data_IF_938716575800
#
_entry.id   IF_938716575800
#
_cell.length_a   1.000
_cell.length_b   1.000
_cell.length_c   1.000
_cell.angle_alpha   90.00
_cell.angle_beta   90.00
_cell.angle_gamma   90.00
#
_symmetry.space_group_name_H-M   'P 1'
#
loop_
_entity.id
_entity.type
_entity.pdbx_description
1 polymer ?
#
# COMPACT_ATOMS: atom_id res chain seq x y z
N UNK A 1 -4.47 -10.78 27.89
CA UNK A 1 -3.14 -11.10 28.25
C UNK A 1 -2.26 -10.49 27.05
N UNK A 2 -1.12 -11.88 27.61
CA UNK A 2 0.06 -11.64 26.05
C UNK A 2 -0.20 -10.76 25.19
N UNK A 3 -1.56 -11.18 23.92
CA UNK A 3 -2.30 -11.19 22.60
C UNK A 3 -2.67 -10.20 22.39
N UNK A 4 -3.29 -8.60 23.60
CA UNK A 4 -3.79 -7.66 23.62
C UNK A 4 -3.43 -6.70 23.12
N UNK A 5 -3.59 -5.55 22.67
CA UNK A 5 -2.80 -4.22 22.60
C UNK A 5 -3.12 -3.61 24.05
N UNK A 6 -2.12 -2.72 24.52
CA UNK A 6 -2.32 -1.61 25.54
C UNK A 6 -1.98 -0.51 25.15
N UNK A 7 -2.75 0.93 25.66
CA UNK A 7 -2.57 1.98 25.32
C UNK A 7 -1.92 2.90 26.61
N UNK A 8 -1.11 3.46 26.23
CA UNK A 8 0.11 3.98 27.74
C UNK A 8 -0.86 5.34 26.91
N UNK A 9 -1.24 6.17 27.80
CA UNK A 9 -1.58 7.78 28.06
C UNK A 9 -0.19 8.14 28.49
N UNK A 10 -0.43 9.29 28.30
CA UNK A 10 0.48 10.55 28.73
C UNK A 10 -0.71 11.50 29.62
N UNK A 11 -1.25 10.92 30.96
CA UNK A 11 -1.85 11.27 32.13
C UNK A 11 -1.05 11.41 33.35
N UNK A 12 -1.81 11.56 34.34
CA UNK A 12 -0.80 11.73 36.15
C UNK A 12 -0.87 9.99 36.18
N UNK A 13 0.08 9.27 36.29
CA UNK A 13 0.54 8.66 37.53
C UNK A 13 -0.03 7.35 37.58
N UNK A 14 -1.68 7.04 36.72
CA UNK A 14 -2.09 5.93 37.06
C UNK A 14 -3.10 5.31 35.56
N UNK A 15 -2.78 3.82 35.48
CA UNK A 15 -3.61 3.32 34.38
C UNK A 15 -4.82 2.31 34.77
N UNK A 16 -5.41 2.56 34.15
CA UNK A 16 -6.83 1.35 34.46
C UNK A 16 -7.17 0.45 33.28
N UNK A 17 -7.76 -0.64 33.32
CA UNK A 17 -8.02 -1.63 32.31
C UNK A 17 -9.31 -2.49 32.46
N UNK A 18 -9.92 -2.34 31.07
CA UNK A 18 -11.42 -2.77 31.37
C UNK A 18 -11.27 -3.91 30.27
N UNK A 19 -12.29 -5.01 30.48
CA UNK A 19 -12.38 -6.00 28.97
C UNK A 19 -13.80 -6.88 29.92
N UNK A 20 -14.72 -7.23 28.57
CA UNK A 20 -15.68 -7.98 28.58
C UNK A 20 -15.90 -8.98 27.08
N UNK A 21 -16.49 -9.73 27.13
CA UNK A 21 -16.92 -10.73 25.84
C UNK A 21 -18.82 -10.71 25.60
N UNK A 22 -19.29 -10.79 23.85
CA UNK A 22 -20.12 -11.27 23.96
C UNK A 22 -20.53 -12.52 22.78
N UNK A 23 -21.02 -13.11 22.56
CA UNK A 23 -21.17 -14.13 21.34
C UNK A 23 -22.57 -14.21 20.02
N UNK A 24 -21.88 -14.51 19.44
CA UNK A 24 -23.24 -14.60 18.07
C UNK A 24 -23.16 -16.13 17.22
N UNK A 25 -23.97 -15.94 16.59
CA UNK A 25 -24.41 -17.75 16.00
C UNK A 25 -24.09 -17.64 14.24
N UNK A 26 -24.05 -18.79 13.83
CA UNK A 26 -24.08 -19.54 12.37
C UNK A 26 -24.97 -19.16 11.31
N UNK A 27 -24.74 -19.38 9.59
CA UNK A 27 -25.47 -19.47 8.79
C UNK A 27 -25.20 -20.64 7.35
N UNK A 28 -25.62 -20.97 6.16
CA UNK A 28 -25.22 -21.87 5.63
C UNK A 28 -26.76 -22.14 4.45
N UNK A 29 -27.09 -22.32 2.92
CA UNK A 29 -26.09 -23.21 2.58
C UNK A 29 -25.96 -22.77 0.89
N UNK A 30 -26.91 -23.74 -0.41
CA UNK A 30 -26.23 -23.60 -1.28
C UNK A 30 -28.00 -23.79 -2.71
N UNK A 31 -27.64 -23.01 -3.31
CA UNK A 31 -28.33 -23.85 -5.30
C UNK A 31 -29.43 -24.24 -5.38
N UNK A 32 -29.68 -24.01 -6.42
CA UNK A 32 -30.78 -24.69 -7.35
C UNK A 32 -30.38 -23.75 -8.72
N UNK A 33 -31.39 -24.23 -10.08
CA UNK A 33 -30.97 -24.19 -11.88
C UNK A 33 -31.90 -23.96 -12.72
N UNK A 34 -31.67 -22.97 -13.67
CA UNK A 34 -32.55 -23.46 -15.22
C UNK A 34 -33.61 -23.16 -15.11
N UNK A 35 -34.34 -23.34 -16.57
CA UNK A 35 -33.81 -23.51 -17.97
C UNK A 35 -35.08 -22.69 -19.04
N UNK A 36 -34.04 -22.30 -20.06
CA UNK A 36 -34.82 -22.86 -21.48
C UNK A 36 -34.24 -21.90 -22.85
N UNK A 37 -34.52 -22.22 -24.04
CA UNK A 37 -33.65 -21.89 -25.66
C UNK A 37 -34.72 -21.86 -26.55
N UNK A 38 -34.19 -21.01 -27.99
CA UNK A 38 -34.64 -20.80 -29.30
C UNK A 38 -33.31 -20.92 -30.01
N UNK A 39 -33.84 -21.07 -31.34
CA UNK A 39 -32.74 -21.50 -32.70
C UNK A 39 -32.72 -20.28 -33.87
N UNK A 40 -31.71 -20.11 -34.57
CA UNK A 40 -31.88 -19.95 -35.81
C UNK A 40 -32.10 -20.88 -36.71
N UNK A 41 -32.62 -20.57 -37.98
CA UNK A 41 -33.28 -20.90 -39.40
C UNK A 41 -31.61 -20.39 -40.23
N UNK A 42 -31.64 -21.68 -41.23
CA UNK A 42 -30.85 -21.29 -42.26
C UNK A 42 -31.10 -21.27 -43.83
N UNK A 43 -30.16 -21.21 -44.80
CA UNK A 43 -30.76 -21.16 -46.36
C UNK A 43 -31.90 -21.32 -46.83
N UNK A 44 -32.39 -20.97 -47.95
CA UNK A 44 -32.73 -21.24 -49.32
C UNK A 44 -31.94 -21.18 -50.50
N UNK A 45 -31.81 -22.08 -51.61
CA UNK A 45 -30.35 -21.81 -52.37
C UNK A 45 -31.29 -21.27 -53.91
N UNK A 46 -31.03 -19.95 -54.52
CA UNK A 46 -31.07 -19.25 -55.52
C UNK A 46 -30.70 -18.35 -56.05
N UNK A 47 -29.66 -18.20 -56.70
CA UNK A 47 -29.30 -16.83 -57.25
C UNK A 47 -29.46 -15.90 -57.26
N UNK A 48 -28.70 -15.27 -56.03
CA UNK A 48 -29.02 -14.00 -55.78
C UNK A 48 -27.19 -12.36 -56.47
N UNK A 49 -27.34 -13.13 -57.32
CA UNK A 49 -26.49 -12.57 -58.20
C UNK A 49 -27.03 -11.65 -59.49
N UNK A 50 -28.36 -10.93 -59.43
CA UNK A 50 -28.97 -10.41 -60.60
C UNK A 50 -30.05 -9.57 -60.05
N UNK A 51 -29.62 -8.96 -58.35
CA UNK A 51 -30.34 -7.89 -57.48
C UNK A 51 -29.40 -6.79 -56.98
N UNK A 52 -29.66 -5.23 -57.50
CA UNK A 52 -28.65 -4.39 -56.85
C UNK A 52 -28.53 -4.45 -55.59
N UNK A 53 -27.34 -4.29 -55.30
CA UNK A 53 -26.77 -4.59 -53.68
C UNK A 53 -27.71 -3.64 -52.29
N UNK A 54 -28.10 -4.39 -51.32
CA UNK A 54 -28.68 -3.36 -50.52
C UNK A 54 -28.21 -3.92 -49.19
N UNK A 55 -27.59 -2.32 -48.77
CA UNK A 55 -26.99 -1.49 -47.76
C UNK A 55 -27.35 -1.96 -46.30
N UNK A 56 -28.95 -2.25 -46.38
CA UNK A 56 -29.29 -2.73 -44.47
C UNK A 56 -29.29 -4.46 -44.63
N UNK A 57 -29.25 -4.92 -45.72
CA UNK A 57 -30.15 -6.78 -46.05
C UNK A 57 -28.09 -7.42 -46.25
N UNK A 58 -27.03 -6.54 -46.07
CA UNK A 58 -25.51 -6.95 -47.14
C UNK A 58 -24.71 -6.40 -45.91
N UNK A 59 -24.88 -5.16 -45.46
CA UNK A 59 -23.51 -4.89 -44.15
C UNK A 59 -24.50 -4.42 -43.11
N UNK A 60 -25.68 -4.64 -42.68
CA UNK A 60 -26.37 -4.03 -41.56
C UNK A 60 -27.03 -5.56 -40.89
N UNK A 61 -27.58 -6.08 -41.27
CA UNK A 61 -28.14 -7.41 -40.94
C UNK A 61 -26.98 -8.67 -41.11
N UNK A 62 -25.68 -8.76 -41.86
CA UNK A 62 -24.79 -9.79 -41.94
C UNK A 62 -23.42 -8.56 -41.88
N UNK A 63 -22.70 -9.36 -42.75
CA UNK A 63 -21.11 -8.79 -42.69
C UNK A 63 -20.49 -8.87 -43.89
N UNK A 64 -20.74 -7.41 -44.63
CA UNK A 64 -20.20 -7.50 -46.03
C UNK A 64 -18.74 -7.33 -45.70
N UNK A 65 -18.00 -7.64 -47.19
CA UNK A 65 -17.04 -7.07 -47.08
C UNK A 65 -16.51 -6.22 -47.91
N UNK A 66 -14.79 -5.72 -47.53
CA UNK A 66 -14.60 -4.08 -48.53
C UNK A 66 -14.91 -4.13 -50.49
N UNK A 67 -15.12 -4.55 -50.94
CA UNK A 67 -15.72 -4.77 -51.89
C UNK A 67 -17.14 -4.17 -52.25
N UNK A 68 -17.73 -5.14 -51.51
CA UNK A 68 -18.90 -5.44 -52.05
C UNK A 68 -19.53 -3.66 -51.18
N UNK A 69 -18.77 -3.32 -49.83
CA UNK A 69 -19.19 -1.71 -49.35
C UNK A 69 -18.69 -0.76 -49.95
N UNK A 70 -17.76 -0.91 -51.38
CA UNK A 70 -16.93 0.18 -52.01
C UNK A 70 -18.11 0.01 -53.89
N UNK A 71 -18.91 -0.91 -54.07
CA UNK A 71 -20.27 -0.75 -54.93
C UNK A 71 -21.25 0.56 -54.62
N UNK A 72 -21.49 0.43 -53.43
CA UNK A 72 -22.51 1.54 -52.68
C UNK A 72 -22.09 3.03 -52.89
N UNK A 73 -21.12 3.53 -52.77
CA UNK A 73 -20.55 4.90 -52.66
C UNK A 73 -19.87 5.38 -53.59
N UNK A 74 -19.90 5.89 -54.82
CA UNK A 74 -19.16 6.46 -55.32
C UNK A 74 -18.62 8.20 -55.11
N UNK A 75 -17.71 8.48 -53.97
CA UNK A 75 -16.45 9.56 -54.31
C UNK A 75 -15.89 9.60 -53.11
N UNK A 76 -14.32 9.97 -53.17
CA UNK A 76 -13.06 9.53 -52.28
C UNK A 76 -12.75 11.09 -50.86
N UNK A 77 -13.73 12.12 -51.40
CA UNK A 77 -13.20 13.72 -51.38
C UNK A 77 -14.19 13.42 -49.64
N UNK A 78 -14.76 12.82 -49.34
CA UNK A 78 -15.52 13.17 -47.67
C UNK A 78 -15.05 12.00 -46.52
N UNK A 79 -13.52 11.16 -46.51
CA UNK A 79 -13.36 10.29 -45.90
C UNK A 79 -12.81 10.68 -44.29
N UNK A 80 -12.47 11.79 -44.01
CA UNK A 80 -12.33 12.34 -42.77
C UNK A 80 -13.76 13.38 -41.65
N UNK A 81 -14.80 12.45 -41.66
CA UNK A 81 -15.86 13.14 -40.15
C UNK A 81 -16.82 11.68 -40.46
N UNK A 82 -16.28 10.88 -40.17
CA UNK A 82 -16.84 9.67 -39.59
C UNK A 82 -16.94 9.67 -38.69
N UNK A 83 -18.44 9.60 -37.66
CA UNK A 83 -19.20 9.64 -36.20
C UNK A 83 -18.49 8.18 -35.36
N UNK A 84 -17.47 8.78 -34.85
CA UNK A 84 -16.50 7.68 -33.60
C UNK A 84 -17.72 7.21 -32.78
N UNK A 85 -18.69 7.31 -32.32
CA UNK A 85 -19.76 7.24 -31.65
C UNK A 85 -20.27 5.81 -32.23
N UNK A 86 -20.54 5.79 -33.82
CA UNK A 86 -21.27 4.57 -34.12
C UNK A 86 -20.32 3.53 -34.95
N UNK A 87 -20.24 2.21 -34.26
CA UNK A 87 -20.62 2.01 -32.76
C UNK A 87 -20.78 2.35 -31.40
N UNK A 88 -21.55 2.55 -30.97
CA UNK A 88 -20.98 3.23 -29.84
C UNK A 88 -19.74 2.30 -28.69
N UNK A 89 -18.35 3.02 -28.81
CA UNK A 89 -17.78 2.40 -28.48
C UNK A 89 -17.51 2.43 -26.73
N UNK A 90 -18.23 3.51 -25.94
CA UNK A 90 -18.60 2.93 -24.33
C UNK A 90 -19.29 1.85 -23.98
N UNK A 91 -18.89 1.36 -23.23
CA UNK A 91 -19.35 0.09 -22.53
C UNK A 91 -19.83 0.06 -20.80
N UNK A 92 -20.84 -0.59 -20.59
CA UNK A 92 -21.94 -0.33 -19.35
C UNK A 92 -23.23 0.59 -19.19
N UNK A 93 -23.64 0.75 -20.15
CA UNK A 93 -24.76 2.00 -20.66
C UNK A 93 -23.89 3.21 -20.98
N UNK A 94 -22.51 3.47 -20.71
CA UNK A 94 -21.84 4.88 -21.08
C UNK A 94 -22.50 5.61 -22.51
N UNK A 95 -22.67 7.01 -22.50
CA UNK A 95 -23.14 7.68 -23.18
C UNK A 95 -21.77 8.07 -24.07
N UNK A 96 -21.35 8.30 -25.18
CA UNK A 96 -20.87 8.95 -26.04
C UNK A 96 -20.91 9.96 -26.96
N UNK A 97 -19.89 11.38 -27.09
CA UNK A 97 -19.51 12.38 -27.86
C UNK A 97 -18.63 12.07 -28.81
N UNK A 98 -18.92 12.88 -29.75
CA UNK A 98 -17.86 12.84 -31.07
C UNK A 98 -17.03 13.87 -31.40
N UNK A 99 -16.03 13.88 -31.18
CA UNK A 99 -15.28 15.06 -30.94
C UNK A 99 -13.97 14.92 -33.03
N UNK A 100 -13.68 15.73 -33.03
CA UNK A 100 -12.59 16.36 -34.07
C UNK A 100 -11.74 14.73 -34.13
N UNK A 101 -11.59 13.80 -34.47
CA UNK A 101 -10.84 12.68 -34.68
C UNK A 101 -10.51 11.83 -33.43
N UNK A 102 -11.35 12.18 -32.60
CA UNK A 102 -11.46 11.49 -31.26
C UNK A 102 -13.33 10.88 -30.75
N UNK A 103 -13.35 10.36 -29.70
CA UNK A 103 -14.60 10.60 -29.13
C UNK A 103 -14.54 10.49 -27.55
N UNK A 104 -15.33 10.68 -26.98
CA UNK A 104 -15.47 10.54 -25.02
C UNK A 104 -16.19 9.86 -24.61
N UNK A 105 -16.50 9.45 -24.06
CA UNK A 105 -17.34 8.37 -22.96
C UNK A 105 -17.34 9.07 -21.76
N UNK A 106 -18.83 9.93 -21.47
CA UNK A 106 -19.87 9.69 -20.44
C UNK A 106 -20.13 8.72 -19.86
N UNK A 107 -19.42 8.39 -18.77
CA UNK A 107 -19.89 6.37 -17.89
C UNK A 107 -20.67 6.88 -17.03
N UNK A 108 -21.51 5.90 -16.89
CA UNK A 108 -22.72 5.70 -15.32
C UNK A 108 -22.03 5.46 -14.32
N UNK A 109 -22.96 6.22 -13.27
CA UNK A 109 -22.26 6.19 -11.65
C UNK A 109 -21.89 4.78 -11.96
N UNK A 110 -20.54 4.59 -11.29
CA UNK A 110 -19.98 3.18 -11.18
C UNK A 110 -18.68 2.65 -12.07
N UNK A 111 -18.77 3.27 -13.17
CA UNK A 111 -17.59 3.03 -14.63
C UNK A 111 -16.71 3.91 -14.49
N UNK A 112 -15.60 3.91 -14.75
CA UNK A 112 -14.07 4.35 -15.36
C UNK A 112 -13.52 3.53 -16.59
N UNK A 113 -12.55 4.64 -16.99
CA UNK A 113 -11.76 4.28 -18.23
C UNK A 113 -12.21 4.92 -19.55
N UNK A 114 -11.39 4.18 -20.83
CA UNK A 114 -11.69 5.37 -21.92
C UNK A 114 -12.64 5.14 -22.03
N UNK A 115 -13.57 3.64 -22.36
CA UNK A 115 -14.82 3.13 -22.80
C UNK A 115 -15.43 2.43 -22.09
N UNK A 116 -15.56 3.47 -20.27
CA UNK A 116 -16.22 3.01 -19.50
C UNK A 116 -16.36 1.50 -18.47
N UNK A 117 -15.02 0.98 -19.58
CA UNK A 117 -14.78 -0.60 -19.11
C UNK A 117 -14.37 -1.25 -17.99
N UNK A 118 -13.86 -0.12 -17.15
CA UNK A 118 -13.54 -0.43 -15.34
C UNK A 118 -14.94 -0.11 -14.81
N UNK A 119 -14.90 -1.24 -13.76
CA UNK A 119 -15.39 -1.06 -12.76
C UNK A 119 -15.05 -0.23 -11.23
N UNK A 120 -15.38 1.03 -10.53
CA UNK A 120 -14.83 1.90 -10.09
C UNK A 120 -15.95 1.64 -8.61
N UNK A 121 -16.07 0.33 -7.94
CA UNK A 121 -15.90 0.25 -6.96
C UNK A 121 -15.47 0.47 -5.48
N UNK A 122 -15.39 0.69 -4.34
CA UNK A 122 -14.21 0.42 -3.55
C UNK A 122 -13.36 -0.98 -3.42
N UNK A 123 -13.72 -2.26 -4.22
CA UNK A 123 -13.04 -3.28 -4.27
C UNK A 123 -11.85 -2.88 -5.72
N UNK A 124 -12.60 -2.20 -6.37
CA UNK A 124 -11.53 -2.01 -7.47
C UNK A 124 -10.89 -0.51 -7.37
N UNK A 125 -9.23 -0.31 -7.24
CA UNK A 125 -8.33 1.11 -7.39
C UNK A 125 -9.13 1.89 -5.70
N UNK A 126 -9.37 1.37 -4.89
CA UNK A 126 -10.40 1.77 -3.76
C UNK A 126 -11.46 2.79 -4.31
N UNK A 127 -12.29 2.35 -5.06
CA UNK A 127 -13.00 3.56 -6.02
C UNK A 127 -12.54 4.74 -6.25
N UNK A 128 -11.04 4.88 -6.71
CA UNK A 128 -10.31 5.97 -6.38
C UNK A 128 -10.01 7.00 -5.83
N UNK A 129 -10.47 6.85 -4.17
CA UNK A 129 -10.67 7.41 -2.86
C UNK A 129 -9.03 7.20 -2.67
N UNK A 130 -8.55 8.69 -2.21
CA UNK A 130 -6.73 8.08 -1.79
C UNK A 130 -7.06 7.82 -0.12
N UNK A 131 -7.58 7.50 0.51
CA UNK A 131 -7.68 6.72 1.78
C UNK A 131 -8.88 6.39 1.97
N UNK A 132 -10.40 6.49 2.78
CA UNK A 132 -11.11 5.59 2.72
C UNK A 132 -12.40 5.78 2.02
N UNK A 133 -12.71 4.59 1.29
CA UNK A 133 -14.15 3.91 0.42
C UNK A 133 -14.94 3.26 1.10
N UNK A 134 -16.29 3.98 1.41
CA UNK A 134 -17.60 3.31 1.42
C UNK A 134 -18.60 3.54 -0.29
N UNK A 135 -19.19 2.28 -0.34
CA UNK A 135 -20.25 2.32 -1.17
C UNK A 135 -21.17 2.25 -0.02
N UNK A 136 -22.36 3.53 -1.14
CA UNK A 136 -23.16 3.82 -0.51
C UNK A 136 -24.66 3.32 -0.83
N UNK A 137 -25.45 3.33 -0.51
CA UNK A 137 -26.83 2.35 -0.19
C UNK A 137 -27.40 2.19 -1.96
N UNK A 138 -27.23 3.46 -2.92
CA UNK A 138 -27.11 3.32 -4.24
C UNK A 138 -25.93 2.48 -5.39
N UNK A 139 -25.02 2.48 -4.58
CA UNK A 139 -23.66 1.71 -4.87
C UNK A 139 -22.06 2.75 -5.08
N UNK A 140 -22.95 3.87 -5.27
CA UNK A 140 -22.27 5.09 -5.33
C UNK A 140 -20.91 5.29 -4.65
N UNK A 141 -19.67 5.23 -5.02
CA UNK A 141 -18.33 5.76 -3.94
C UNK A 141 -18.59 6.79 -3.90
N UNK A 142 -18.23 6.93 -2.27
CA UNK A 142 -18.07 7.99 -0.88
C UNK A 142 -16.90 8.06 0.07
N UNK A 143 -15.89 9.05 -1.13
CA UNK A 143 -14.39 9.21 0.01
C UNK A 143 -14.66 9.78 0.65
N UNK A 144 -13.54 9.22 2.23
CA UNK A 144 -13.42 9.85 3.08
C UNK A 144 -12.30 10.01 3.38
N UNK A 145 -11.99 11.03 4.85
CA UNK A 145 -10.40 10.69 5.30
C UNK A 145 -9.66 10.69 6.32
N UNK A 146 -8.44 10.35 6.66
CA UNK A 146 -8.27 10.54 8.29
C UNK A 146 -8.02 11.31 9.30
N UNK A 147 -7.85 11.30 10.49
CA UNK A 147 -7.33 12.53 11.20
C UNK A 147 -6.37 13.12 10.79
N UNK A 148 -6.91 14.53 10.52
CA UNK A 148 -5.83 15.59 10.33
C UNK A 148 -5.49 15.57 8.88
N UNK A 149 -6.77 15.03 7.78
CA UNK A 149 -6.93 15.62 6.83
C UNK A 149 -8.05 16.50 6.38
N UNK A 150 -8.65 16.87 5.21
CA UNK A 150 -9.69 17.64 4.73
C UNK A 150 -10.01 16.38 3.39
N UNK A 151 -10.97 16.38 3.01
CA UNK A 151 -11.54 15.93 1.32
C UNK A 151 -11.31 17.24 0.28
N UNK A 152 -10.67 17.03 -0.74
CA UNK A 152 -11.02 17.71 -1.74
C UNK A 152 -11.83 17.92 -2.46
N UNK A 153 -11.84 19.15 -3.43
CA UNK A 153 -13.55 19.34 -4.17
C UNK A 153 -13.70 18.63 -5.18
N UNK A 154 -12.33 17.75 -5.48
CA UNK A 154 -12.83 16.53 -6.67
C UNK A 154 -13.91 15.21 -5.56
N UNK A 155 -14.10 15.12 -4.56
CA UNK A 155 -14.14 14.30 -3.50
C UNK A 155 -13.39 12.91 -3.42
N UNK A 156 -12.78 12.79 -3.82
CA UNK A 156 -11.30 11.49 -3.91
C UNK A 156 -10.07 11.88 -3.15
N UNK A 157 -9.63 12.78 -3.13
CA UNK A 157 -7.96 13.43 -2.84
C UNK A 157 -8.13 13.65 -0.99
N UNK A 158 -7.41 13.32 -0.70
CA UNK A 158 -7.49 13.77 0.69
C UNK A 158 -6.19 14.73 0.92
N UNK A 159 -6.63 16.12 1.22
CA UNK A 159 -4.86 17.11 1.35
C UNK A 159 -4.79 17.04 3.11
N UNK A 160 -3.73 17.38 3.34
CA UNK A 160 -3.28 17.72 4.79
C UNK A 160 -4.20 18.98 5.58
N UNK A 161 -4.84 18.71 6.65
CA UNK A 161 -5.55 19.87 7.29
C UNK A 161 -4.56 20.35 8.71
N UNK A 162 -3.58 19.77 9.20
CA UNK A 162 -3.32 19.78 10.14
C UNK A 162 -1.34 19.79 9.67
N UNK A 163 -0.48 20.49 10.52
CA UNK A 163 1.10 20.12 9.82
C UNK A 163 2.16 18.76 9.98
N UNK A 164 1.10 18.17 10.73
CA UNK A 164 1.93 16.47 11.15
C UNK A 164 0.56 15.86 11.06
N UNK A 165 0.06 15.49 10.13
CA UNK A 165 -1.19 14.78 9.88
C UNK A 165 -0.75 12.87 10.11
N UNK A 166 -1.80 12.11 10.26
CA UNK A 166 -1.14 11.00 10.64
C UNK A 166 -0.61 10.27 9.39
N UNK A 167 -0.19 9.07 9.53
CA UNK A 167 0.98 7.96 8.30
C UNK A 167 0.93 8.87 7.28
N UNK A 168 2.07 10.54 7.12
CA UNK A 168 2.49 10.94 6.33
C UNK A 168 4.30 11.26 7.16
N UNK A 169 4.76 10.95 5.89
CA UNK A 169 6.05 10.64 6.22
C UNK A 169 6.58 12.07 5.74
N UNK A 170 7.31 12.85 6.67
CA UNK A 170 7.68 14.46 6.20
C UNK A 170 8.93 14.97 6.80
N UNK A 171 9.89 13.86 7.03
CA UNK A 171 10.93 14.20 7.26
C UNK A 171 11.71 14.65 5.52
N UNK A 172 12.92 15.39 5.80
CA UNK A 172 13.51 15.10 4.21
C UNK A 172 14.72 14.56 3.86
N UNK A 173 15.31 14.07 4.70
CA UNK A 173 15.94 12.77 4.54
C UNK A 173 14.92 11.69 4.34
N UNK A 174 13.95 11.43 4.66
CA UNK A 174 13.28 10.36 4.41
C UNK A 174 12.39 10.40 2.90
N UNK A 175 11.99 11.77 2.57
CA UNK A 175 11.85 11.66 0.97
C UNK A 175 13.17 11.28 0.23
N UNK A 176 13.05 9.93 -0.28
CA UNK A 176 14.36 9.53 -1.28
C UNK A 176 13.97 10.33 -2.43
N UNK A 177 15.28 10.53 -2.70
CA UNK A 177 15.04 11.20 -4.24
C UNK A 177 14.15 10.85 -5.44
N UNK A 178 13.33 10.98 -5.55
CA UNK A 178 12.25 10.52 -7.12
C UNK A 178 13.04 10.61 -7.96
N UNK A 179 13.94 9.78 -8.31
CA UNK A 179 15.11 9.02 -9.51
C UNK A 179 13.94 9.67 -10.51
N UNK A 180 14.51 10.93 -11.80
CA UNK A 180 13.75 11.51 -12.30
C UNK A 180 13.36 10.13 -13.75
N UNK A 181 13.00 9.17 -13.57
CA UNK A 181 12.51 7.93 -14.68
C UNK A 181 11.21 7.85 -14.36
N UNK A 182 10.31 8.56 -14.14
CA UNK A 182 8.88 8.35 -14.50
C UNK A 182 8.08 9.65 -13.91
N UNK A 183 7.93 10.76 -14.50
CA UNK A 183 7.35 11.96 -15.36
C UNK A 183 7.53 12.11 -16.47
N UNK A 184 7.21 11.95 -17.89
CA UNK A 184 7.42 13.34 -18.89
C UNK A 184 6.14 13.65 -19.11
N UNK A 185 6.10 14.71 -18.86
CA UNK A 185 5.20 16.12 -18.97
C UNK A 185 4.16 15.50 -17.93
N UNK A 186 3.86 17.38 -17.24
CA UNK A 186 3.80 18.31 -17.72
C UNK A 186 4.85 19.88 -16.92
N UNK A 187 4.74 20.22 -18.62
CA UNK A 187 5.48 21.75 -18.24
C UNK A 187 4.04 23.32 -17.96
N UNK A 188 4.58 23.91 -17.85
CA UNK A 188 5.39 25.42 -16.87
C UNK A 188 5.05 26.44 -17.19
N UNK A 189 5.63 26.70 -15.93
CA UNK A 189 5.17 28.76 -15.89
C UNK A 189 6.01 29.05 -14.29
N UNK A 190 7.36 29.57 -14.60
CA UNK A 190 7.88 31.21 -14.43
C UNK A 190 9.14 31.47 -15.06
N UNK A 191 8.93 32.36 -15.35
CA UNK A 191 10.63 32.68 -15.56
C UNK A 191 10.80 34.01 -14.92
N UNK A 192 12.88 34.33 -15.47
CA UNK A 192 13.51 35.49 -15.47
C UNK A 192 13.98 35.32 -13.59
N UNK A 193 14.88 35.62 -13.62
CA UNK A 193 16.38 36.51 -14.67
C UNK A 193 17.51 36.11 -13.52
N UNK A 194 18.73 36.15 -14.35
CA UNK A 194 20.17 36.74 -14.33
C UNK A 194 20.94 36.28 -13.05
N UNK A 195 22.02 36.01 -12.80
CA UNK A 195 23.39 35.72 -13.95
C UNK A 195 24.56 35.15 -13.83
N UNK A 196 25.65 34.97 -14.29
CA UNK A 196 25.71 33.96 -15.35
C UNK A 196 27.45 33.62 -16.05
N UNK A 197 27.73 33.14 -16.78
CA UNK A 197 28.81 32.56 -17.81
C UNK A 197 29.39 31.43 -16.78
N UNK A 198 30.86 31.06 -17.04
CA UNK A 198 31.04 30.45 -18.63
C UNK A 198 31.66 28.80 -18.66
N UNK A 199 31.62 28.91 -19.65
CA UNK A 199 31.92 27.02 -20.50
C UNK A 199 33.73 27.13 -20.82
N UNK A 200 34.37 25.67 -21.08
CA UNK A 200 34.59 25.61 -22.47
C UNK A 200 35.11 23.79 -22.28
N UNK A 201 35.26 22.88 -23.29
CA UNK A 201 35.40 21.74 -23.68
C UNK A 201 36.83 21.72 -24.04
N UNK A 202 37.17 20.34 -23.93
CA UNK A 202 38.21 19.63 -24.85
C UNK A 202 38.11 17.85 -24.44
N UNK A 203 38.48 16.86 -25.39
CA UNK A 203 38.69 15.87 -25.16
C UNK A 203 39.87 15.16 -25.60
N UNK A 204 40.92 14.09 -25.38
CA UNK A 204 42.41 13.35 -26.02
C UNK A 204 42.62 12.79 -25.17
N UNK A 205 43.20 11.72 -25.77
CA UNK A 205 44.24 10.72 -26.07
C UNK A 205 45.68 10.83 -25.02
N UNK A 206 46.16 9.85 -24.12
CA UNK A 206 46.60 8.68 -24.51
C UNK A 206 48.05 8.46 -25.25
N UNK A 207 49.01 7.81 -24.27
CA UNK A 207 50.13 7.04 -24.30
C UNK A 207 50.59 6.99 -23.12
N UNK A 208 51.06 5.58 -22.81
CA UNK A 208 51.25 4.57 -23.25
C UNK A 208 53.43 4.53 -22.88
N UNK A 209 53.56 3.19 -22.78
CA UNK A 209 54.95 2.80 -22.86
C UNK A 209 55.10 1.36 -22.00
N UNK A 210 55.95 0.51 -22.90
CA UNK A 210 56.01 -1.05 -22.56
C UNK A 210 57.56 -1.68 -21.96
N UNK A 211 57.50 -2.66 -22.36
CA UNK A 211 58.54 -3.52 -22.25
C UNK A 211 59.58 -3.68 -21.06
N UNK A 212 60.13 -4.28 -20.37
CA UNK A 212 60.10 -5.46 -20.40
C UNK A 212 61.01 -6.62 -19.91
N UNK A 213 60.79 -7.89 -19.31
CA UNK A 213 61.85 -9.17 -19.65
C UNK A 213 61.34 -10.02 -18.59
N UNK A 214 62.01 -11.65 -19.07
CA UNK A 214 61.49 -13.14 -18.27
C UNK A 214 62.71 -13.14 -16.79
N UNK A 215 62.34 -13.91 -15.84
CA UNK A 215 61.93 -15.20 -16.32
C UNK A 215 61.35 -15.94 -14.91
N UNK A 216 60.57 -17.38 -14.78
CA UNK A 216 60.33 -18.69 -14.16
C UNK A 216 58.90 -18.58 -13.29
N UNK A 217 58.67 -19.71 -13.27
CA UNK A 217 57.98 -20.51 -12.03
C UNK A 217 56.58 -20.47 -12.28
N UNK A 218 56.06 -21.96 -11.54
CA UNK A 218 54.30 -22.07 -11.28
C UNK A 218 53.39 -21.37 -11.42
N UNK A 219 52.70 -21.67 -12.28
CA UNK A 219 50.88 -21.26 -12.25
C UNK A 219 50.16 -21.97 -11.35
N UNK A 220 49.38 -20.98 -10.31
CA UNK A 220 48.02 -21.58 -10.34
C UNK A 220 47.14 -19.98 -10.65
N UNK A 221 46.22 -20.55 -11.07
CA UNK A 221 45.17 -19.82 -11.74
C UNK A 221 45.23 -17.92 -10.82
N UNK A 222 44.55 -16.92 -11.27
CA UNK A 222 44.29 -16.30 -10.45
C UNK A 222 42.78 -15.68 -9.92
N UNK A 223 42.95 -15.80 -8.65
CA UNK A 223 41.85 -15.87 -7.73
C UNK A 223 40.63 -14.97 -8.04
N UNK A 224 39.58 -15.07 -9.15
CA UNK A 224 38.72 -14.18 -9.13
C UNK A 224 37.94 -13.26 -7.69
N UNK A 225 38.44 -11.99 -7.86
CA UNK A 225 38.14 -11.18 -6.75
C UNK A 225 36.48 -11.34 -6.89
N UNK A 226 35.77 -12.12 -6.33
CA UNK A 226 34.96 -11.77 -6.04
C UNK A 226 34.51 -10.61 -5.19
N UNK A 227 33.58 -9.33 -5.61
CA UNK A 227 33.16 -8.66 -4.80
C UNK A 227 32.02 -8.94 -3.47
N UNK A 228 32.58 -9.44 -2.56
CA UNK A 228 31.74 -9.67 -1.57
C UNK A 228 30.97 -8.84 -0.92
N UNK A 229 29.65 -8.74 -1.30
CA UNK A 229 29.05 -7.75 -1.02
C UNK A 229 27.90 -8.02 0.45
N UNK A 230 28.85 -7.96 1.13
CA UNK A 230 28.15 -7.81 2.56
C UNK A 230 27.22 -7.59 2.71
N UNK A 231 25.71 -8.08 2.42
CA UNK A 231 24.45 -7.86 3.03
C UNK A 231 24.02 -8.06 4.29
N UNK A 232 25.12 -7.43 5.23
CA UNK A 232 24.53 -7.69 6.68
C UNK A 232 23.08 -6.86 6.98
N UNK A 233 21.79 -7.72 6.65
CA UNK A 233 20.30 -7.07 6.79
C UNK A 233 19.95 -7.90 7.94
N UNK A 234 19.44 -7.11 8.55
CA UNK A 234 19.97 -6.84 9.90
C UNK A 234 18.55 -6.12 10.92
N UNK A 235 17.73 -6.03 11.55
CA UNK A 235 16.44 -7.46 11.48
C UNK A 235 16.84 -8.57 10.36
N UNK A 236 16.03 -9.59 11.17
CA UNK A 236 16.47 -10.46 9.91
C UNK A 236 15.90 -10.39 8.19
N UNK A 237 17.27 -10.29 7.55
CA UNK A 237 16.59 -10.52 5.78
C UNK A 237 16.04 -9.01 6.00
N UNK A 238 16.15 -8.00 7.25
CA UNK A 238 15.61 -5.90 6.78
C UNK A 238 16.51 -4.97 6.73
N UNK A 239 16.38 -4.11 5.82
CA UNK A 239 16.86 -3.11 5.93
C UNK A 239 17.02 -2.05 7.15
N UNK A 240 18.53 -0.99 7.17
CA UNK A 240 18.34 0.26 8.06
C UNK A 240 17.60 1.04 7.82
N UNK A 241 16.62 1.52 8.59
CA UNK A 241 15.68 2.87 8.33
C UNK A 241 16.59 3.94 8.15
N UNK A 242 16.14 4.66 6.99
CA UNK A 242 16.17 6.21 6.96
C UNK A 242 15.66 7.36 8.23
N UNK A 243 16.37 8.05 8.34
CA UNK A 243 15.93 9.38 9.51
C UNK A 243 15.06 9.62 9.46
N UNK A 244 13.32 9.35 10.13
CA UNK A 244 12.80 10.26 10.03
C UNK A 244 11.42 9.43 9.06
N UNK A 245 11.64 8.48 8.46
CA UNK A 245 11.00 6.96 7.63
C UNK A 245 10.01 6.39 8.01
N UNK A 246 9.98 6.09 9.52
CA UNK A 246 9.20 6.14 10.70
C UNK A 246 8.95 6.38 11.40
N UNK A 247 8.25 7.68 11.27
CA UNK A 247 8.30 8.81 12.66
C UNK A 247 6.86 8.67 13.37
N UNK A 248 6.36 7.48 13.19
CA UNK A 248 5.36 6.60 14.12
C UNK A 248 6.07 6.13 15.27
N UNK A 249 7.18 5.61 14.87
CA UNK A 249 7.78 4.31 15.72
C UNK A 249 8.13 5.23 17.51
N UNK A 250 8.21 4.75 18.57
CA UNK A 250 9.09 4.44 19.66
C UNK A 250 9.24 3.39 19.93
N UNK A 251 10.67 3.42 20.93
CA UNK A 251 11.18 2.53 21.91
C UNK A 251 10.67 2.62 23.25
N UNK A 252 10.52 1.90 23.87
CA UNK A 252 10.23 2.03 25.20
C UNK A 252 10.86 0.92 26.55
N UNK A 253 11.69 2.06 27.42
CA UNK A 253 13.03 1.95 27.92
C UNK A 253 12.62 2.18 28.77
N UNK A 254 13.64 1.29 30.48
CA UNK A 254 13.56 0.97 31.40
C UNK A 254 14.98 0.99 32.43
N UNK A 255 15.09 1.56 32.93
CA UNK A 255 16.58 2.19 33.29
C UNK A 255 17.48 2.31 31.88
N UNK A 256 17.48 2.93 31.06
CA UNK A 256 17.53 3.28 29.60
C UNK A 256 18.07 2.15 28.91
N UNK A 257 17.80 1.18 29.29
CA UNK A 257 17.46 -0.08 28.51
C UNK A 257 16.37 -0.33 27.94
N UNK A 258 16.48 -0.46 26.46
CA UNK A 258 15.39 -0.84 25.64
C UNK A 258 14.50 -2.54 25.49
N UNK A 259 13.60 -2.45 25.55
CA UNK A 259 13.07 -3.61 25.75
C UNK A 259 11.83 -3.96 24.85
N UNK A 260 10.71 -2.85 24.56
CA UNK A 260 9.75 -3.24 23.16
C UNK A 260 9.63 -1.92 22.57
N UNK A 261 8.60 -2.08 21.11
CA UNK A 261 8.80 -0.81 20.81
C UNK A 261 7.29 -0.73 20.68
N UNK A 262 6.88 0.42 20.20
CA UNK A 262 4.71 1.10 20.14
C UNK A 262 4.74 1.83 19.07
N UNK A 263 3.83 2.41 18.84
CA UNK A 263 3.22 3.00 17.52
C UNK A 263 2.31 4.44 18.22
N UNK A 264 2.88 5.52 17.42
CA UNK A 264 2.42 7.11 18.19
C UNK A 264 0.79 6.87 17.39
N UNK A 265 -0.14 6.96 18.30
CA UNK A 265 -1.65 7.09 17.68
C UNK A 265 -1.77 8.94 17.48
N UNK A 266 -1.37 9.54 18.87
CA UNK A 266 -1.56 11.17 18.68
C UNK A 266 -1.06 11.65 19.90
N UNK A 267 -0.49 12.96 19.78
CA UNK A 267 0.13 13.54 20.66
C UNK A 267 0.50 12.80 22.46
N UNK A 268 -0.82 12.35 22.61
CA UNK A 268 -1.22 11.72 24.66
C UNK A 268 -1.28 10.46 24.30
N UNK A 269 -1.39 9.42 23.34
CA UNK A 269 -1.36 8.20 23.71
C UNK A 269 -0.49 7.22 22.49
N UNK A 270 0.13 6.28 22.85
CA UNK A 270 0.86 5.40 22.18
C UNK A 270 0.22 3.79 22.45
N UNK A 271 0.20 3.11 21.55
CA UNK A 271 -0.63 1.70 21.04
C UNK A 271 1.00 0.86 21.69
N UNK A 272 1.23 -0.48 22.01
CA UNK A 272 1.84 -1.48 21.92
C UNK A 272 1.51 -2.56 22.90
N UNK A 273 2.18 -3.80 22.71
CA UNK A 273 1.57 -5.17 23.61
C UNK A 273 1.45 -5.10 24.75
N UNK A 274 0.35 -6.01 24.99
CA UNK A 274 0.11 -5.90 26.54
C UNK A 274 1.27 -6.66 27.60
N UNK A 275 2.46 -7.15 27.32
CA UNK A 275 3.20 -8.43 27.72
C UNK A 275 4.32 -7.11 27.74
N UNK A 276 4.30 -5.81 27.10
CA UNK A 276 5.62 -5.07 27.46
C UNK A 276 5.53 -4.06 28.79
N UNK A 277 4.34 -4.24 29.03
CA UNK A 277 3.96 -3.68 30.42
C UNK A 277 3.93 -4.42 31.81
N UNK A 278 4.39 -4.15 32.94
CA UNK A 278 4.39 -4.94 33.66
C UNK A 278 4.25 -3.66 35.07
N UNK A 279 3.08 -4.00 35.90
CA UNK A 279 2.51 -3.12 36.88
C UNK A 279 3.58 -2.71 37.99
N UNK A 280 3.67 -1.62 37.88
CA UNK A 280 4.77 -0.63 38.64
C UNK A 280 5.98 -0.67 38.28
N UNK A 281 6.45 -1.00 37.18
CA UNK A 281 7.39 -0.28 36.65
C UNK A 281 7.42 0.95 35.90
N UNK A 282 8.79 1.30 35.67
CA UNK A 282 8.92 3.14 35.59
C UNK A 282 9.40 3.07 34.13
N UNK A 283 8.98 3.11 33.08
CA UNK A 283 8.42 3.38 31.58
C UNK A 283 9.25 4.53 31.12
N UNK A 284 10.03 4.92 30.35
CA UNK A 284 10.36 6.04 29.49
C UNK A 284 9.86 5.48 27.96
N UNK A 285 9.47 6.56 27.52
CA UNK A 285 9.43 6.30 26.31
C UNK A 285 10.07 7.52 25.40
N UNK A 286 10.99 6.95 24.11
CA UNK A 286 12.02 7.75 23.35
C UNK A 286 11.09 7.82 22.05
N UNK A 287 11.44 8.83 21.03
CA UNK A 287 10.59 9.07 20.06
C UNK A 287 11.50 10.34 19.38
N UNK A 288 11.88 9.76 18.14
CA UNK A 288 12.55 10.33 17.39
C UNK A 288 14.29 10.53 17.84
N UNK A 289 14.81 11.57 17.66
CA UNK A 289 16.01 11.63 18.48
C UNK A 289 16.26 12.86 19.95
N UNK A 290 16.40 12.02 20.80
CA UNK A 290 15.63 12.65 22.35
C UNK A 290 16.34 14.39 22.85
N UNK A 291 16.11 15.50 22.43
CA UNK A 291 16.03 16.62 22.85
C UNK A 291 15.54 16.79 24.56
N UNK A 292 17.13 16.48 25.63
CA UNK A 292 16.55 16.57 26.92
C UNK A 292 15.48 17.15 27.19
N UNK A 293 14.11 16.56 27.45
CA UNK A 293 13.53 17.66 28.34
C UNK A 293 12.44 16.53 29.17
N UNK A 294 12.75 16.30 30.22
CA UNK A 294 11.89 15.95 31.69
C UNK A 294 10.79 16.70 31.49
N UNK A 295 9.59 15.70 31.64
CA UNK A 295 8.25 15.97 32.32
C UNK A 295 7.48 16.67 31.52
N UNK A 296 7.25 16.22 30.15
CA UNK A 296 6.52 16.76 29.26
C UNK A 296 5.18 15.80 29.14
N UNK A 297 4.29 16.73 28.96
CA UNK A 297 2.69 16.17 29.59
C UNK A 297 1.85 15.90 28.23
N UNK A 298 2.74 15.82 26.59
CA UNK A 298 2.18 15.45 25.70
C UNK A 298 3.56 15.22 24.43
N UNK A 299 3.42 14.50 23.58
CA UNK A 299 4.29 14.46 22.32
C UNK A 299 4.39 15.40 22.08
N UNK A 300 5.62 16.30 21.19
CA UNK A 300 5.74 17.24 20.34
C UNK A 300 6.13 16.79 19.05
N UNK A 301 4.99 17.01 18.28
CA UNK A 301 4.99 16.71 16.65
C UNK A 301 5.88 17.65 16.10
N UNK A 302 6.68 16.56 15.47
CA UNK A 302 7.69 17.18 14.05
C UNK A 302 7.84 15.90 12.93
N UNK A 303 8.28 16.36 12.05
CA UNK A 303 8.77 16.18 10.75
C UNK A 303 10.00 14.17 11.40
N UNK A 304 10.27 14.48 12.21
CA UNK A 304 10.63 12.91 12.65
C UNK A 304 9.74 12.34 13.61
N UNK A 305 8.41 12.85 14.29
CA UNK A 305 7.55 12.23 15.32
C UNK A 305 6.37 12.96 15.16
N UNK A 306 5.24 11.92 14.28
CA UNK A 306 3.75 12.53 13.48
C UNK A 306 2.98 10.50 13.97
N UNK A 307 2.17 11.38 14.17
CA UNK A 307 1.10 9.63 14.53
C UNK A 307 0.89 8.67 13.45
N UNK A 308 0.71 7.26 13.50
CA UNK A 308 -0.06 6.38 12.14
C UNK A 308 -1.39 6.32 12.53
N UNK A 309 -1.98 6.14 11.70
CA UNK A 309 -3.49 6.35 10.93
C UNK A 309 -4.37 5.04 11.30
N UNK A 310 -5.14 5.34 12.22
CA UNK A 310 -6.11 4.45 12.60
C UNK A 310 -7.56 4.11 11.99
N UNK A 311 -7.31 3.53 10.72
CA UNK A 311 -8.87 3.05 10.04
C UNK A 311 -9.58 2.80 10.46
N UNK A 312 -11.05 2.15 9.32
CA UNK A 312 -12.03 1.25 9.72
C UNK A 312 -11.72 -0.06 9.78
N UNK A 313 -12.27 -0.84 10.72
CA UNK A 313 -12.30 -2.27 10.68
C UNK A 313 -12.01 -3.35 9.03
N UNK A 314 -12.97 -2.72 8.34
CA UNK A 314 -13.18 -3.06 7.01
C UNK A 314 -12.14 -2.56 6.06
N UNK A 315 -11.51 -1.21 6.45
CA UNK A 315 -10.38 -1.22 5.26
C UNK A 315 -9.18 -1.87 5.94
N UNK A 316 -8.89 -1.83 7.01
CA UNK A 316 -7.47 -2.61 7.44
C UNK A 316 -7.68 -3.65 7.19
N UNK A 317 -8.95 -4.43 7.87
CA UNK A 317 -9.30 -6.01 6.92
C UNK A 317 -8.65 -5.78 5.47
N UNK A 318 -9.20 -5.26 4.44
CA UNK A 318 -8.65 -5.13 3.03
C UNK A 318 -7.67 -4.62 3.21
N UNK A 319 -6.48 -3.53 3.80
CA UNK A 319 -5.23 -3.44 3.56
C UNK A 319 -4.43 -4.27 4.12
N UNK A 320 -4.80 -5.64 4.89
CA UNK A 320 -3.77 -7.08 5.71
C UNK A 320 -4.05 -7.88 4.39
N UNK A 321 -4.66 -7.87 3.56
CA UNK A 321 -5.13 -9.19 2.67
C UNK A 321 -4.08 -8.84 1.38
N UNK A 322 -4.40 -7.55 0.73
CA UNK A 322 -4.49 -6.92 -0.33
C UNK A 322 -3.03 -6.11 -0.66
N UNK A 323 -2.29 -5.78 0.54
CA UNK A 323 -0.92 -4.68 0.15
C UNK A 323 -0.10 -6.08 1.34
N UNK A 324 1.24 -5.44 1.16
CA UNK A 324 2.46 -6.07 1.69
C UNK A 324 2.44 -5.11 3.18
N UNK A 325 2.99 -6.06 4.07
CA UNK A 325 3.29 -5.31 5.69
C UNK A 325 4.54 -5.18 5.60
N UNK A 326 4.58 -3.75 6.78
CA UNK A 326 5.64 -3.33 6.90
C UNK A 326 6.03 -3.36 8.63
N UNK A 327 7.07 -3.68 8.69
CA UNK A 327 7.46 -3.84 10.50
C UNK A 327 8.32 -3.23 10.93
N UNK A 328 8.59 -2.61 11.89
CA UNK A 328 10.05 -1.90 12.14
C UNK A 328 10.18 -2.01 14.16
N UNK A 329 11.11 -2.08 13.79
CA UNK A 329 11.90 -2.26 15.12
C UNK A 329 13.71 -2.14 15.65
N UNK A 330 14.05 -2.39 16.98
CA UNK A 330 15.40 -2.58 17.10
C UNK A 330 15.10 -3.68 17.49
N UNK A 331 15.04 -4.77 17.04
CA UNK A 331 15.25 -6.32 17.90
C UNK A 331 16.16 -7.20 17.66
N UNK A 332 16.43 -8.23 17.93
CA UNK A 332 17.59 -9.18 17.62
C UNK A 332 17.61 -9.37 16.33
N UNK A 333 18.96 -9.29 15.59
CA UNK A 333 19.28 -9.31 14.18
C UNK A 333 19.37 -10.89 13.47
N UNK A 334 19.38 -12.02 14.79
CA UNK A 334 18.73 -13.34 14.32
C UNK A 334 18.34 -13.63 15.70
N UNK A 335 17.90 -15.00 16.10
CA UNK A 335 17.48 -15.83 16.96
C UNK A 335 18.22 -15.62 18.41
N UNK A 336 18.46 -15.05 19.60
CA UNK A 336 19.20 -14.66 20.17
C UNK A 336 19.95 -14.20 20.11
N UNK A 337 20.47 -12.97 19.10
CA UNK A 337 21.04 -12.28 18.60
C UNK A 337 21.17 -11.21 19.69
N UNK A 338 22.11 -10.10 19.39
CA UNK A 338 22.08 -8.78 20.11
C UNK A 338 20.79 -8.19 19.22
N UNK A 339 20.55 -6.49 19.90
CA UNK A 339 19.75 -5.71 19.22
C UNK A 339 20.48 -4.97 18.49
N UNK A 340 19.44 -4.19 17.59
CA UNK A 340 20.28 -3.17 16.64
C UNK A 340 19.71 -1.61 17.64
N UNK A 341 21.24 -0.98 17.28
CA UNK A 341 21.22 0.39 17.69
C UNK A 341 20.88 1.52 16.40
N UNK A 342 20.62 0.81 15.39
CA UNK A 342 19.70 1.46 14.21
C UNK A 342 18.14 1.17 13.88
N UNK A 343 17.67 2.21 13.67
CA UNK A 343 16.32 1.29 13.46
C UNK A 343 15.60 0.63 12.36
N UNK A 344 15.16 -0.48 11.90
CA UNK A 344 15.56 -1.46 10.87
C UNK A 344 14.21 -1.46 10.17
N UNK A 345 13.74 -2.00 9.10
CA UNK A 345 12.51 -1.69 8.58
C UNK A 345 12.65 -3.38 7.63
N UNK A 346 11.14 -3.68 7.40
CA UNK A 346 11.20 -5.50 7.09
C UNK A 346 9.74 -5.25 6.38
N UNK A 347 9.94 -5.51 4.91
CA UNK A 347 8.54 -5.60 4.34
C UNK A 347 8.00 -7.01 4.88
N UNK A 348 6.53 -7.59 4.76
CA UNK A 348 6.09 -8.87 5.12
C UNK A 348 5.11 -8.97 4.54
N UNK A 349 4.75 -10.46 3.29
CA UNK A 349 3.22 -10.61 3.42
C UNK A 349 2.39 -11.15 4.42
N UNK A 350 1.27 -10.82 4.28
CA UNK A 350 -0.04 -11.62 4.95
C UNK A 350 0.03 -12.78 4.50
N UNK A 351 -0.03 -13.85 6.14
CA UNK A 351 0.16 -15.20 5.70
C UNK A 351 -2.21 -15.80 6.04
N UNK A 352 -2.01 -16.48 4.89
CA UNK A 352 -3.41 -16.58 5.35
C UNK A 352 -3.59 -17.71 6.28
N UNK A 353 -4.86 -17.29 7.38
CA UNK A 353 -5.52 -17.96 8.40
C UNK A 353 -5.03 -19.77 8.66
N UNK A 354 -5.57 -20.20 7.66
CA UNK A 354 -5.47 -21.67 7.27
C UNK A 354 -3.82 -22.28 7.73
N UNK A 355 -2.99 -21.45 6.48
CA UNK A 355 -1.67 -21.89 6.66
C UNK A 355 -1.22 -20.81 7.99
N UNK A 356 -1.43 -20.23 8.44
CA UNK A 356 -0.97 -19.65 9.88
C UNK A 356 -1.19 -20.44 10.83
N UNK A 357 -2.42 -21.24 10.90
CA UNK A 357 -2.48 -22.08 11.78
C UNK A 357 -2.45 -23.66 12.23
N UNK A 358 -1.34 -24.05 10.23
CA UNK A 358 -1.33 -24.94 10.07
C UNK A 358 0.65 -25.08 10.66
N UNK A 359 0.95 -23.56 10.60
CA UNK A 359 2.51 -23.49 10.75
C UNK A 359 2.94 -23.66 12.10
N UNK A 360 1.75 -23.54 12.97
CA UNK A 360 2.27 -22.69 14.38
C UNK A 360 1.79 -24.51 15.38
N UNK A 361 2.08 -25.02 16.54
CA UNK A 361 1.99 -25.65 17.32
C UNK A 361 1.29 -25.50 18.49
N UNK A 362 1.02 -23.56 18.80
CA UNK A 362 0.52 -23.11 19.18
C UNK A 362 -1.03 -22.48 19.05
N UNK A 363 -1.99 -22.41 19.56
CA UNK A 363 -3.45 -21.68 19.37
C UNK A 363 -3.45 -20.11 18.91
N UNK A 364 -3.35 -19.78 17.71
CA UNK A 364 -3.75 -18.98 17.62
C UNK A 364 -4.82 -18.19 17.20
N UNK A 365 -5.30 -17.41 17.92
CA UNK A 365 -6.99 -16.73 18.36
C UNK A 365 -7.01 -15.52 17.08
N UNK A 366 -8.85 -15.43 16.70
CA UNK A 366 -9.30 -14.32 15.81
C UNK A 366 -8.77 -12.94 16.07
N UNK A 367 -8.40 -12.74 17.03
CA UNK A 367 -7.50 -11.59 17.13
C UNK A 367 -6.17 -11.25 16.91
N UNK A 368 -5.28 -12.54 16.62
CA UNK A 368 -3.70 -12.81 15.75
C UNK A 368 -4.12 -12.93 14.28
N UNK A 369 -3.10 -12.61 13.60
CA UNK A 369 -2.65 -13.00 12.34
C UNK A 369 -1.28 -13.42 12.38
N UNK A 370 -1.07 -14.06 11.10
CA UNK A 370 0.42 -13.91 10.55
C UNK A 370 1.14 -13.16 9.73
N UNK A 371 2.29 -13.05 9.76
CA UNK A 371 2.87 -12.29 8.47
C UNK A 371 4.07 -12.64 8.38
N UNK A 372 5.00 -13.08 7.10
CA UNK A 372 6.18 -13.36 6.91
C UNK A 372 6.45 -14.27 5.65
N UNK A 373 7.96 -14.77 5.58
CA UNK A 373 8.20 -15.45 4.25
C UNK A 373 8.20 -17.20 5.02
N UNK A 374 7.92 -18.37 3.74
CA UNK A 374 7.67 -19.37 4.10
C UNK A 374 8.75 -20.21 3.99
N UNK A 375 9.93 -19.51 3.34
CA UNK A 375 10.98 -19.61 3.76
C UNK A 375 11.91 -19.45 4.74
N UNK A 376 11.44 -19.04 5.58
CA UNK A 376 12.01 -18.30 6.78
C UNK A 376 13.21 -16.95 5.86
N UNK A 377 14.13 -16.95 7.16
CA UNK A 377 15.19 -16.14 6.78
C UNK A 377 14.70 -14.11 6.55
N UNK A 378 13.20 -14.34 7.03
CA UNK A 378 12.75 -12.80 7.09
C UNK A 378 11.74 -12.88 8.11
N UNK A 379 12.05 -12.24 9.26
CA UNK A 379 11.04 -11.67 10.24
C UNK A 379 11.20 -10.99 11.27
N UNK A 380 10.48 -10.82 12.33
CA UNK A 380 10.11 -9.62 13.52
C UNK A 380 11.13 -10.59 14.64
N UNK A 381 12.06 -9.99 15.66
CA UNK A 381 12.43 -10.70 16.54
C UNK A 381 12.29 -10.34 18.08
N UNK A 382 13.14 -10.68 18.78
CA UNK A 382 12.91 -10.19 20.95
C UNK A 382 13.23 -8.84 20.57
N UNK A 383 12.44 -8.03 21.28
CA UNK A 383 12.72 -6.22 21.26
C UNK A 383 11.87 -5.80 20.25
N UNK A 384 11.33 -6.33 19.12
CA UNK A 384 10.45 -5.93 18.58
C UNK A 384 8.76 -5.97 18.78
N UNK A 385 8.58 -6.68 19.41
CA UNK A 385 7.19 -7.18 20.14
C UNK A 385 6.61 -5.31 20.36
N UNK A 386 5.42 -5.06 20.37
CA UNK A 386 4.89 -3.58 20.60
C UNK A 386 5.17 -3.05 19.53
N UNK A 387 6.13 -2.89 18.56
CA UNK A 387 6.35 -2.46 17.35
C UNK A 387 5.24 -2.40 16.44
N UNK A 388 4.85 -1.41 15.56
CA UNK A 388 4.37 -1.23 14.41
C UNK A 388 4.59 -2.45 13.63
N UNK A 389 3.12 -2.72 12.91
CA UNK A 389 3.06 -3.56 11.23
C UNK A 389 2.07 -2.41 11.06
N UNK A 390 2.40 -1.83 9.95
CA UNK A 390 1.62 -0.65 8.53
C UNK A 390 1.85 -1.64 7.21
N UNK A 391 0.92 -0.75 6.87
CA UNK A 391 0.50 -0.79 5.58
C UNK A 391 0.34 0.53 5.05
N UNK A 392 0.80 0.60 3.67
CA UNK A 392 0.64 1.99 3.21
C UNK A 392 -0.10 1.81 1.72
N UNK A 393 -1.17 2.75 1.20
CA UNK A 393 -1.68 3.05 0.45
C UNK A 393 -1.54 4.75 -0.02
N UNK A 394 -1.45 4.62 -1.33
CA UNK A 394 -1.22 5.94 -2.19
C UNK A 394 -0.13 7.35 -1.03
N UNK A 395 0.43 6.45 -0.32
CA UNK A 395 1.66 7.15 0.41
C UNK A 395 1.24 7.82 1.81
N UNK A 396 -0.40 7.25 2.23
CA UNK A 396 -0.79 7.23 3.69
C UNK A 396 -0.22 6.03 4.15
N UNK A 397 0.25 6.07 5.71
CA UNK A 397 0.70 4.45 6.08
C UNK A 397 -0.50 4.46 7.40
N UNK A 398 -1.22 3.39 7.50
CA UNK A 398 -2.22 3.03 8.41
C UNK A 398 -1.25 1.61 9.17
N UNK A 399 -1.79 1.32 10.60
CA UNK A 399 -1.57 0.76 11.74
C UNK A 399 -2.50 -0.51 11.34
N UNK A 400 -1.88 -1.52 11.08
CA UNK A 400 -2.66 -3.17 10.34
C UNK A 400 -2.49 -3.84 11.41
N UNK A 401 -1.82 -4.01 12.18
CA UNK A 401 -1.05 -5.16 12.99
C UNK A 401 0.10 -4.58 13.92
N UNK A 402 0.40 -4.89 15.33
CA UNK A 402 1.30 -4.69 16.57
C UNK A 402 1.66 -6.14 16.53
N UNK A 403 3.35 -6.10 16.31
CA UNK A 403 3.84 -7.22 16.75
C UNK A 403 3.91 -7.76 18.13
N UNK A 404 4.04 -8.70 18.14
CA UNK A 404 3.40 -9.55 19.65
C UNK A 404 4.67 -10.93 19.86
N UNK A 405 4.71 -11.88 18.92
CA UNK A 405 5.77 -13.09 19.33
C UNK A 405 5.75 -13.83 18.01
N UNK A 406 6.99 -14.97 18.67
CA UNK A 406 7.01 -15.98 17.02
C UNK A 406 7.09 -17.30 18.12
N UNK A 407 7.49 -18.47 17.80
CA UNK A 407 7.69 -19.20 18.25
C UNK A 407 9.53 -19.08 18.30
N UNK A 408 10.29 -19.47 16.52
CA UNK A 408 11.53 -19.16 16.06
C UNK A 408 11.67 -17.79 15.76
N UNK A 409 12.62 -17.07 15.78
CA UNK A 409 12.72 -15.50 14.60
C UNK A 409 12.99 -16.48 13.39
N UNK A 410 12.54 -16.03 11.94
CA UNK A 410 12.71 -16.05 10.97
C UNK A 410 13.20 -17.80 10.51
N UNK A 411 12.86 -19.11 11.37
CA UNK A 411 12.62 -19.82 10.86
C UNK A 411 12.06 -20.96 9.80
N UNK A 412 12.39 -21.14 8.50
CA UNK A 412 11.60 -22.04 7.55
C UNK A 412 10.39 -22.76 8.42
N UNK A 413 9.42 -22.47 7.44
CA UNK A 413 7.47 -23.13 7.82
C UNK A 413 6.88 -22.05 9.10
N UNK A 414 7.57 -21.34 9.57
CA UNK A 414 6.74 -20.31 10.61
C UNK A 414 6.75 -18.77 9.98
N UNK A 415 6.27 -18.30 10.78
CA UNK A 415 5.73 -16.56 10.60
C UNK A 415 5.97 -15.77 12.30
N UNK A 416 6.20 -14.69 11.85
CA UNK A 416 5.79 -13.86 13.04
C UNK A 416 4.27 -13.58 13.26
N UNK A 417 3.86 -13.67 14.67
CA UNK A 417 2.38 -13.13 14.99
C UNK A 417 2.15 -11.96 15.94
N UNK A 418 1.25 -11.28 14.97
CA UNK A 418 0.90 -9.81 15.00
C UNK A 418 -0.68 -9.84 15.37
N UNK A 419 -0.75 -9.13 16.66
CA UNK A 419 -2.05 -8.35 17.24
C UNK A 419 -2.87 -7.90 15.94
N UNK A 420 -4.21 -8.47 15.89
CA UNK A 420 -4.93 -8.02 14.44
C UNK A 420 -5.67 -6.54 14.81
N UNK A 421 -4.64 -5.25 14.46
CA UNK A 421 -5.84 -4.01 14.84
C UNK A 421 -7.19 -4.04 14.47
N UNK A 422 -7.40 -4.01 13.33
CA UNK A 422 -9.09 -3.94 13.15
C UNK A 422 -9.99 -4.96 14.25
N UNK A 423 -9.82 -5.81 14.22
CA UNK A 423 -10.39 -6.24 16.35
C UNK A 423 -10.60 -5.30 17.36
N UNK A 424 -9.54 -4.09 17.34
CA UNK A 424 -9.22 -3.43 18.41
C UNK A 424 -9.70 -1.72 18.05
N UNK A 425 -9.90 -1.88 16.88
CA UNK A 425 -10.22 -0.34 16.30
C UNK A 425 -11.30 0.55 16.89
N UNK A 426 -12.27 0.26 17.29
CA UNK A 426 -13.79 0.82 18.34
C UNK A 426 -12.65 1.18 19.33
N UNK A 427 -11.99 0.44 20.13
CA UNK A 427 -11.78 0.58 21.55
C UNK A 427 -10.15 2.00 21.17
N UNK A 428 -9.66 1.63 20.52
CA UNK A 428 -8.62 2.62 20.13
C UNK A 428 -9.09 3.89 19.83
N UNK A 429 -9.76 3.89 18.98
CA UNK A 429 -10.29 5.31 18.83
C UNK A 429 -11.48 5.96 20.10
N UNK A 430 -12.23 5.13 20.61
CA UNK A 430 -12.72 5.65 21.83
C UNK A 430 -11.30 6.58 22.56
N UNK A 431 -11.09 5.19 23.69
CA UNK A 431 -9.37 5.29 24.32
C UNK A 431 -9.13 7.03 24.04
N UNK A 432 -8.62 6.96 22.76
CA UNK A 432 -7.81 7.87 22.18
C UNK A 432 -8.77 9.42 21.85
N UNK A 433 -9.75 9.50 22.22
CA UNK A 433 -10.38 10.36 21.38
C UNK A 433 -10.37 10.79 19.74
N UNK A 434 -10.03 9.92 18.92
CA UNK A 434 -9.56 9.99 17.48
C UNK A 434 -11.57 9.62 16.76
N UNK A 435 -11.61 10.57 15.93
CA UNK A 435 -13.06 10.18 15.34
C UNK A 435 -13.56 9.47 14.79
N UNK A 436 -14.30 8.90 14.95
CA UNK A 436 -15.15 7.46 14.37
C UNK A 436 -15.65 7.86 12.98
N UNK A 437 -15.53 6.92 12.58
CA UNK A 437 -15.78 6.70 10.96
C UNK A 437 -17.47 6.81 11.01
N UNK A 438 -18.22 8.23 11.05
CA UNK A 438 -19.71 8.44 11.41
C UNK A 438 -20.21 7.79 10.63
N UNK A 439 -21.29 6.00 11.14
CA UNK A 439 -22.05 5.86 10.35
C UNK A 439 -23.37 6.51 10.27
N UNK A 440 -23.95 7.52 9.38
CA UNK A 440 -24.41 8.38 8.92
C UNK A 440 -24.95 8.08 7.52
#
# INVERSE_FOLDING_TARGET
WINSPLLISFRGRECIITHFFYIVVFIDNKQASSVLHRQKRFNSKRLEEVVPGNLERECVEEKCSFEEAREVFENEEKTVSGNQCNPNPCKNGGSCQDELNSYVCWCLLGFEGRNCELDSTCATKNGGCKQFCRNDQQHKVVCSCAAGYKLHEDRKTCIPAVPFPCGRISAPEAKSKVTRAMNTFEEWDTTNSTEDEAADNAAGNVTDYTTGNATDDVTPAPRRITLITKTDTRVVGGMESKKGEIPWQVHLTNNDKGFCGGSIVNERWIVTAAHCLVPGAEITVVAGKPKKKKGALSLMLNSYVTPICIASKEFTNNLLKNAMGTVSGWGSLFFRGRTSHVLQVLKVPYVDRSTCLKSSTFSILPNMFCAGYQTGGKDTCTGDSGGPHTTDIEGTWFLTGITSWGEDCAQEGKYGIYTRVSRYVKWIKEMTKLPQSTQT
#
